data_IF_911905931224
#
_entry.id   IF_911905931224
#
_cell.length_a   1.000
_cell.length_b   1.000
_cell.length_c   1.000
_cell.angle_alpha   90.00
_cell.angle_beta   90.00
_cell.angle_gamma   90.00
#
_symmetry.space_group_name_H-M   'P 1'
#
loop_
_entity.id
_entity.type
_entity.pdbx_description
1 polymer ?
#
# COMPACT_ATOMS: atom_id res chain seq x y z
N UNK A 1 -10.08 20.60 22.29
CA UNK A 1 -11.58 21.09 22.13
C UNK A 1 -12.68 20.98 23.40
N UNK A 2 -13.07 21.96 24.53
CA UNK A 2 -13.85 20.96 25.17
C UNK A 2 -14.83 21.89 25.55
N UNK A 3 -15.76 22.29 25.30
CA UNK A 3 -17.40 23.09 25.94
C UNK A 3 -18.71 22.66 26.47
N UNK A 4 -19.26 23.32 27.09
CA UNK A 4 -20.27 22.92 27.55
C UNK A 4 -21.07 24.30 26.88
N UNK A 5 -21.88 23.60 26.36
CA UNK A 5 -23.29 24.55 25.28
C UNK A 5 -23.99 24.62 26.25
N UNK A 6 -24.18 23.91 27.28
CA UNK A 6 -25.35 23.62 28.10
C UNK A 6 -25.68 23.41 29.11
N UNK A 7 -26.47 22.57 30.31
CA UNK A 7 -26.76 22.06 31.22
C UNK A 7 -26.59 20.38 30.99
N UNK A 8 -27.07 20.21 29.63
CA UNK A 8 -27.21 18.99 29.31
C UNK A 8 -26.43 18.37 27.80
N UNK A 9 -26.08 19.41 27.60
CA UNK A 9 -25.04 18.81 25.77
C UNK A 9 -23.68 19.22 26.45
N UNK A 10 -22.38 18.50 26.72
CA UNK A 10 -20.78 18.81 26.12
C UNK A 10 -20.58 18.16 25.17
N UNK A 11 -19.73 19.00 24.23
CA UNK A 11 -18.59 18.79 23.46
C UNK A 11 -17.29 18.62 23.41
N UNK A 12 -16.81 17.39 23.06
CA UNK A 12 -14.77 17.32 23.43
C UNK A 12 -15.00 17.02 21.79
N UNK A 13 -13.86 18.15 21.25
CA UNK A 13 -12.79 17.01 20.07
C UNK A 13 -11.23 16.87 20.57
N UNK A 14 -10.80 15.76 19.85
CA UNK A 14 -9.16 15.77 20.40
C UNK A 14 -8.88 15.71 18.56
N UNK A 15 -7.96 15.92 18.66
CA UNK A 15 -7.44 16.06 17.13
C UNK A 15 -5.47 15.91 17.11
N UNK A 16 -5.22 14.55 16.49
CA UNK A 16 -3.60 14.95 16.67
C UNK A 16 -2.95 15.08 15.13
N UNK A 17 -1.80 16.21 14.60
CA UNK A 17 -1.40 15.83 13.79
C UNK A 17 -0.04 15.43 13.89
N UNK A 18 0.64 14.34 12.93
CA UNK A 18 2.19 14.81 12.99
C UNK A 18 2.19 14.43 11.18
N UNK A 19 3.83 15.01 11.06
CA UNK A 19 4.11 15.21 9.21
C UNK A 19 5.66 15.58 9.87
N UNK A 20 6.47 14.19 9.58
CA UNK A 20 7.98 13.83 9.69
C UNK A 20 8.09 13.61 8.30
N UNK A 21 9.16 14.09 7.33
CA UNK A 21 10.22 14.19 6.29
C UNK A 21 11.63 14.03 6.60
N UNK A 22 12.01 12.99 5.74
CA UNK A 22 13.60 12.90 5.80
C UNK A 22 14.24 12.53 4.62
N UNK A 23 15.62 13.39 4.46
CA UNK A 23 15.86 12.94 3.37
C UNK A 23 17.50 12.59 3.08
N UNK A 24 17.32 11.85 2.86
CA UNK A 24 19.56 10.95 3.02
C UNK A 24 20.25 12.17 2.27
N UNK A 25 21.16 12.46 3.29
CA UNK A 25 22.36 13.33 2.20
C UNK A 25 23.77 12.78 1.88
N UNK A 26 23.61 12.13 3.14
CA UNK A 26 25.42 11.15 2.53
C UNK A 26 24.76 9.44 2.73
N UNK A 27 25.74 8.65 2.03
CA UNK A 27 25.21 7.13 2.69
C UNK A 27 26.74 6.35 2.15
N UNK A 28 27.12 5.94 2.83
CA UNK A 28 28.07 5.14 2.15
C UNK A 28 27.58 4.10 1.36
N UNK A 29 27.85 4.60 -0.01
CA UNK A 29 26.89 3.53 -1.31
C UNK A 29 28.38 3.65 -2.41
N UNK A 30 28.27 2.82 -3.13
CA UNK A 30 29.05 2.63 -4.33
C UNK A 30 28.77 4.06 -5.59
N UNK A 31 30.04 4.99 -6.17
CA UNK A 31 29.88 5.73 -6.71
C UNK A 31 28.89 5.37 -8.15
N UNK A 32 27.82 5.75 -8.18
CA UNK A 32 26.59 5.53 -9.13
C UNK A 32 27.10 6.08 -10.31
N UNK A 33 28.42 7.41 -10.65
CA UNK A 33 28.56 7.59 -11.93
C UNK A 33 27.66 7.48 -13.39
N UNK A 34 27.98 6.38 -13.23
CA UNK A 34 27.01 5.98 -14.78
C UNK A 34 25.47 5.73 -14.42
N UNK A 35 25.15 5.56 -13.84
CA UNK A 35 23.38 5.41 -13.18
C UNK A 35 23.20 6.61 -12.01
N UNK A 36 23.15 7.40 -12.03
CA UNK A 36 22.48 8.20 -10.86
C UNK A 36 21.21 7.98 -10.32
N UNK A 37 20.55 7.76 -10.97
CA UNK A 37 19.41 7.08 -10.48
C UNK A 37 19.59 5.91 -9.75
N UNK A 38 20.49 5.62 -9.41
CA UNK A 38 20.20 4.24 -8.31
C UNK A 38 20.82 4.87 -6.93
N UNK A 39 21.61 6.12 -6.95
CA UNK A 39 21.52 6.62 -5.51
C UNK A 39 20.94 6.67 -4.67
N UNK A 40 20.78 6.87 -3.42
CA UNK A 40 19.52 6.78 -2.46
C UNK A 40 19.99 8.14 -1.75
N UNK A 41 21.06 8.94 -2.22
CA UNK A 41 20.91 10.46 -1.60
C UNK A 41 19.70 11.54 -2.56
N UNK A 42 19.46 12.25 -1.67
CA UNK A 42 18.42 13.07 -2.46
C UNK A 42 16.92 12.18 -2.06
N UNK A 43 16.67 11.04 -1.49
CA UNK A 43 15.86 10.28 -1.69
C UNK A 43 15.40 9.70 -0.12
N UNK A 44 14.33 9.83 0.30
CA UNK A 44 13.51 9.43 1.78
C UNK A 44 13.58 8.34 2.40
N UNK A 45 14.66 8.06 3.35
CA UNK A 45 14.82 6.41 4.21
C UNK A 45 13.42 5.93 3.79
N UNK A 46 13.87 4.66 3.57
CA UNK A 46 12.58 3.65 3.10
C UNK A 46 11.95 4.33 1.83
N UNK A 47 12.25 5.19 0.88
CA UNK A 47 11.85 5.20 -0.16
C UNK A 47 12.56 3.87 -1.32
N UNK A 48 11.32 3.34 -2.50
CA UNK A 48 11.67 2.36 -2.81
C UNK A 48 11.97 2.86 -4.66
N UNK A 49 13.34 1.44 -4.73
CA UNK A 49 14.10 1.52 -5.71
C UNK A 49 13.94 0.20 -6.68
N UNK A 50 12.65 0.89 -7.66
CA UNK A 50 12.12 -0.01 -8.40
C UNK A 50 12.18 0.16 -10.09
N UNK A 51 11.91 -1.19 -10.50
CA UNK A 51 11.38 -0.89 -12.18
C UNK A 51 10.33 -0.10 -12.38
N UNK A 52 10.15 0.90 -13.43
CA UNK A 52 9.18 1.35 -14.12
C UNK A 52 8.23 0.85 -14.69
N UNK A 53 7.35 0.28 -14.74
CA UNK A 53 6.28 -0.72 -15.85
C UNK A 53 5.67 0.45 -16.28
N UNK A 54 5.32 0.04 -18.03
CA UNK A 54 4.46 0.17 -19.07
C UNK A 54 3.33 -0.44 -19.15
N UNK A 55 2.74 -1.37 -17.99
CA UNK A 55 1.52 -1.77 -18.01
C UNK A 55 1.79 -3.37 -18.26
N UNK A 56 1.32 -3.98 -19.21
CA UNK A 56 1.81 -5.74 -19.71
C UNK A 56 1.97 -5.24 -21.49
N UNK A 57 2.82 -6.26 -21.71
CA UNK A 57 3.13 -6.21 -23.01
C UNK A 57 1.64 -6.96 -24.02
N UNK A 58 0.95 -6.08 -24.85
CA UNK A 58 -0.06 -6.52 -25.57
C UNK A 58 0.33 -7.84 -26.72
N UNK A 59 1.79 -7.60 -27.24
CA UNK A 59 1.77 -8.70 -28.01
C UNK A 59 3.07 -9.39 -28.50
N UNK A 60 3.64 -10.00 -29.27
CA UNK A 60 5.00 -10.43 -29.43
C UNK A 60 5.45 -9.07 -30.58
N UNK A 61 5.55 -8.74 -31.21
CA UNK A 61 5.53 -7.50 -31.99
C UNK A 61 5.98 -6.53 -31.06
N UNK A 62 5.50 -5.88 -29.84
CA UNK A 62 5.80 -5.06 -28.96
C UNK A 62 7.28 -5.66 -27.96
N UNK A 63 7.51 -7.06 -27.81
CA UNK A 63 8.06 -7.56 -27.34
C UNK A 63 9.36 -6.93 -28.14
N UNK A 64 9.34 -7.89 -29.47
CA UNK A 64 10.42 -7.45 -30.45
C UNK A 64 10.96 -6.32 -30.77
N UNK A 65 10.05 -5.02 -30.33
CA UNK A 65 10.61 -4.07 -31.01
C UNK A 65 10.91 -2.88 -29.62
N UNK A 66 11.29 -3.80 -28.46
CA UNK A 66 11.15 -3.38 -27.57
C UNK A 66 12.77 -3.47 -26.59
N UNK A 67 13.45 -3.10 -25.59
CA UNK A 67 14.49 -3.46 -24.79
C UNK A 67 14.48 -4.71 -24.97
N UNK A 68 15.51 -5.65 -24.59
CA UNK A 68 15.47 -6.77 -23.72
C UNK A 68 15.59 -7.34 -22.43
N UNK A 69 14.65 -8.27 -22.06
CA UNK A 69 14.28 -7.98 -20.76
C UNK A 69 14.99 -9.21 -20.16
N UNK A 70 15.60 -10.13 -20.95
CA UNK A 70 15.55 -11.09 -20.67
C UNK A 70 17.13 -11.32 -19.24
N UNK A 71 17.82 -10.66 -19.14
CA UNK A 71 18.51 -10.47 -17.83
C UNK A 71 17.47 -10.76 -16.62
N UNK A 72 16.44 -9.95 -16.68
CA UNK A 72 15.30 -10.55 -15.33
C UNK A 72 14.88 -11.61 -14.90
N UNK A 73 15.46 -12.78 -16.01
CA UNK A 73 15.86 -14.07 -15.46
C UNK A 73 14.50 -14.93 -16.09
N UNK A 74 13.66 -14.29 -17.18
CA UNK A 74 12.76 -14.44 -17.82
C UNK A 74 12.29 -14.03 -19.14
N UNK A 75 12.30 -15.08 -20.48
CA UNK A 75 11.94 -14.55 -21.75
C UNK A 75 10.60 -13.81 -21.66
N UNK A 76 9.99 -12.77 -21.74
CA UNK A 76 8.98 -12.01 -21.81
C UNK A 76 7.68 -12.50 -23.10
N UNK A 77 6.82 -12.70 -22.57
CA UNK A 77 5.90 -13.27 -23.24
C UNK A 77 4.42 -12.34 -23.45
N UNK A 78 3.86 -11.98 -23.99
CA UNK A 78 1.91 -10.99 -24.09
C UNK A 78 1.47 -11.49 -22.83
N UNK A 79 1.75 -10.00 -22.35
CA UNK A 79 0.97 -10.52 -21.12
C UNK A 79 1.51 -10.80 -19.74
N UNK A 80 3.05 -10.38 -20.06
CA UNK A 80 4.34 -10.19 -18.95
C UNK A 80 4.55 -8.66 -18.35
N UNK A 81 4.66 -8.13 -17.46
CA UNK A 81 5.27 -6.72 -17.03
C UNK A 81 6.32 -6.06 -18.29
N UNK A 82 5.77 -5.03 -18.71
CA UNK A 82 6.74 -4.36 -19.40
C UNK A 82 7.26 -3.37 -18.84
N UNK A 83 8.92 -2.99 -19.09
CA UNK A 83 9.65 -2.00 -18.35
C UNK A 83 10.37 -1.02 -19.30
N UNK A 84 10.43 0.37 -18.17
CA UNK A 84 10.94 1.44 -19.02
C UNK A 84 12.33 1.10 -18.60
N UNK A 85 13.45 1.64 -20.22
CA UNK A 85 14.93 1.12 -20.21
C UNK A 85 15.16 2.85 -19.94
N UNK A 86 16.17 2.84 -18.95
CA UNK A 86 16.50 4.25 -18.04
C UNK A 86 17.73 4.52 -18.89
N UNK A 87 17.98 5.72 -19.32
CA UNK A 87 19.30 6.26 -19.68
C UNK A 87 20.50 6.16 -18.95
N UNK A 88 21.58 6.25 -19.02
CA UNK A 88 22.81 6.65 -18.53
C UNK A 88 22.41 8.66 -17.76
N UNK A 89 23.40 8.45 -17.20
CA UNK A 89 24.07 9.89 -17.07
C UNK A 89 24.36 10.64 -18.64
N UNK A 90 24.75 10.38 -19.29
CA UNK A 90 24.68 10.79 -20.53
C UNK A 90 23.51 10.89 -21.51
N UNK A 91 22.81 10.16 -21.44
CA UNK A 91 21.14 10.09 -22.13
C UNK A 91 21.42 8.91 -22.84
N UNK A 92 22.27 8.23 -22.89
CA UNK A 92 22.44 7.17 -23.49
C UNK A 92 21.54 5.77 -23.57
N UNK A 93 21.15 5.38 -24.51
CA UNK A 93 20.10 3.92 -23.81
C UNK A 93 21.06 2.30 -24.19
N UNK A 94 21.35 1.95 -23.39
CA UNK A 94 21.86 0.52 -23.84
C UNK A 94 20.82 -0.97 -24.65
N UNK A 95 19.52 -0.45 -24.26
CA UNK A 95 18.69 -1.53 -24.88
C UNK A 95 18.21 -2.76 -24.41
N UNK A 96 19.32 -2.46 -23.04
CA UNK A 96 18.71 -3.72 -22.20
C UNK A 96 18.02 -3.60 -20.99
N UNK A 97 17.00 -4.17 -20.19
CA UNK A 97 16.23 -4.02 -19.30
C UNK A 97 17.36 -4.86 -18.11
N UNK A 98 17.89 -4.26 -17.35
CA UNK A 98 18.56 -5.39 -16.03
C UNK A 98 18.57 -3.99 -14.72
N UNK A 99 19.70 -4.49 -13.36
CA UNK A 99 19.78 -3.68 -12.32
C UNK A 99 19.80 -2.47 -12.39
N UNK A 100 20.36 -1.57 -13.87
CA UNK A 100 20.60 -0.45 -13.81
C UNK A 100 19.36 0.67 -14.40
N UNK A 101 18.17 -0.09 -14.19
CA UNK A 101 16.63 0.66 -15.05
C UNK A 101 15.81 0.48 -13.76
N UNK A 102 16.14 0.78 -12.56
CA UNK A 102 15.54 1.61 -11.47
C UNK A 102 15.94 2.57 -11.46
N UNK A 103 14.79 3.79 -10.44
CA UNK A 103 15.28 4.18 -10.08
C UNK A 103 13.96 4.22 -8.38
N UNK A 104 14.26 5.36 -7.45
CA UNK A 104 13.86 5.40 -6.22
C UNK A 104 12.11 6.34 -6.88
N UNK A 105 10.96 5.84 -6.38
CA UNK A 105 9.71 6.21 -6.90
C UNK A 105 8.50 6.45 -5.58
N UNK A 106 7.77 6.84 -5.43
CA UNK A 106 6.45 6.14 -4.70
C UNK A 106 6.94 7.76 -3.14
N UNK A 107 6.13 7.27 -2.16
CA UNK A 107 6.02 7.52 -1.18
C UNK A 107 7.28 6.08 -0.27
N UNK A 108 7.96 7.13 0.90
CA UNK A 108 8.11 5.63 1.88
C UNK A 108 7.02 4.63 2.38
N UNK A 109 7.83 3.44 2.94
CA UNK A 109 6.82 2.51 3.70
C UNK A 109 6.59 3.14 4.78
N UNK A 110 7.80 3.85 5.53
CA UNK A 110 6.74 4.65 6.56
C UNK A 110 5.98 5.68 6.43
N UNK A 111 5.05 5.53 7.01
CA UNK A 111 4.15 7.37 6.79
C UNK A 111 4.62 8.36 7.28
N UNK A 112 4.82 9.65 6.54
CA UNK A 112 5.27 10.64 6.60
C UNK A 112 3.89 12.02 7.12
N UNK A 113 2.90 11.17 7.19
CA UNK A 113 1.87 11.59 7.96
C UNK A 113 1.35 10.58 8.73
N UNK A 114 0.88 11.44 10.09
CA UNK A 114 0.07 10.06 11.01
C UNK A 114 -0.70 11.39 11.57
N UNK A 115 -2.16 10.93 11.43
CA UNK A 115 -3.06 11.86 12.27
C UNK A 115 -4.53 11.12 12.88
N UNK A 116 -4.65 12.12 13.79
CA UNK A 116 -6.09 11.25 14.44
C UNK A 116 -6.79 12.30 14.62
N UNK A 117 -8.30 12.17 14.84
CA UNK A 117 -9.45 12.96 15.17
C UNK A 117 -10.85 12.21 15.55
N UNK A 118 -11.43 12.83 16.55
CA UNK A 118 -12.75 12.18 17.23
C UNK A 118 -13.43 13.02 17.77
N UNK A 119 -14.66 13.07 17.88
CA UNK A 119 -15.91 14.09 18.74
C UNK A 119 -16.19 13.33 20.21
N UNK A 120 -16.60 13.92 20.97
CA UNK A 120 -17.21 12.95 22.05
C UNK A 120 -18.36 14.32 22.31
N UNK A 121 -19.50 13.04 22.50
CA UNK A 121 -20.97 14.51 22.68
C UNK A 121 -20.81 13.48 23.75
N UNK A 122 -21.69 14.07 25.32
CA UNK A 122 -22.60 13.60 26.03
C UNK A 122 -23.87 14.76 26.00
N UNK A 123 -24.87 14.16 26.06
CA UNK A 123 -26.56 14.71 25.59
C UNK A 123 -27.09 14.13 26.73
N UNK A 124 -27.33 14.63 27.83
CA UNK A 124 -28.28 13.97 29.02
C UNK A 124 -27.81 13.14 29.41
N UNK A 125 -28.15 12.34 29.09
CA UNK A 125 -27.65 10.17 29.75
C UNK A 125 -27.67 10.21 29.03
N UNK A 126 -27.33 10.26 27.20
CA UNK A 126 -26.22 9.69 26.36
C UNK A 126 -24.83 10.28 26.35
N UNK A 127 -24.52 9.37 26.13
CA UNK A 127 -22.85 9.63 25.30
C UNK A 127 -21.95 8.84 24.16
N UNK A 128 -21.71 9.78 23.33
CA UNK A 128 -21.33 9.00 21.96
C UNK A 128 -19.76 9.55 21.87
N UNK A 129 -18.71 8.36 21.42
CA UNK A 129 -17.40 9.03 21.08
C UNK A 129 -17.03 8.21 19.62
N UNK A 130 -16.29 8.58 19.19
CA UNK A 130 -15.44 7.85 17.73
C UNK A 130 -13.76 8.75 17.80
N UNK A 131 -13.42 7.45 17.08
CA UNK A 131 -11.84 8.03 16.75
C UNK A 131 -11.73 7.47 15.45
N UNK A 132 -10.87 8.66 14.54
CA UNK A 132 -10.69 8.14 13.48
C UNK A 132 -9.09 8.33 13.52
N UNK A 133 -8.29 7.71 12.80
CA UNK A 133 -6.73 7.35 12.52
C UNK A 133 -6.57 7.30 11.57
N UNK A 134 -5.62 8.21 10.94
CA UNK A 134 -5.16 7.78 9.26
C UNK A 134 -3.87 7.93 9.40
N UNK A 135 -3.24 7.73 7.71
CA UNK A 135 -2.25 8.43 7.13
C UNK A 135 -1.79 8.08 6.03
N UNK A 136 -1.19 9.05 5.57
CA UNK A 136 -0.60 9.58 4.28
C UNK A 136 0.55 10.09 3.56
N UNK A 137 0.92 9.42 2.54
CA UNK A 137 2.36 9.98 1.93
C UNK A 137 3.08 8.62 2.62
N UNK A 138 2.65 7.24 2.32
CA UNK A 138 3.53 6.08 2.18
C UNK A 138 2.66 5.32 1.09
N UNK A 139 3.42 4.34 0.82
CA UNK A 139 2.98 3.57 -0.08
C UNK A 139 3.69 1.87 0.32
N UNK A 140 2.47 0.98 -0.32
CA UNK A 140 2.56 -0.59 -0.23
C UNK A 140 3.04 -1.32 -1.26
N UNK A 141 4.63 -1.61 -1.75
CA UNK A 141 4.85 -2.53 -2.00
C UNK A 141 3.98 -4.49 -1.94
N UNK A 142 3.57 -4.54 -3.00
CA UNK A 142 2.85 -5.68 -3.19
C UNK A 142 4.35 -6.79 -3.25
N UNK A 143 4.40 -8.04 -2.51
CA UNK A 143 5.53 -8.93 -3.20
C UNK A 143 4.73 -10.16 -2.44
N UNK A 144 5.79 -11.24 -3.08
CA UNK A 144 5.46 -12.99 -2.63
C UNK A 144 3.87 -13.22 -2.69
N UNK A 145 3.42 -12.30 -3.49
CA UNK A 145 1.39 -12.96 -3.95
C UNK A 145 1.74 -13.84 -5.26
N UNK A 146 3.24 -14.23 -5.91
CA UNK A 146 2.82 -14.93 -6.96
C UNK A 146 2.33 -16.14 -6.46
N UNK A 147 1.47 -17.27 -7.30
CA UNK A 147 0.46 -18.16 -7.14
C UNK A 147 1.80 -19.44 -7.28
N UNK A 148 2.35 -19.02 -8.48
CA UNK A 148 3.60 -20.39 -8.66
C UNK A 148 5.09 -20.02 -9.23
N UNK A 149 5.82 -20.67 -9.54
CA UNK A 149 6.91 -20.42 -9.46
C UNK A 149 7.94 -21.15 -8.75
N UNK A 150 9.45 -21.43 -9.08
CA UNK A 150 10.13 -22.38 -7.74
C UNK A 150 10.00 -23.68 -7.41
N UNK A 151 8.97 -24.14 -8.11
CA UNK A 151 8.51 -25.78 -7.40
C UNK A 151 7.49 -24.97 -6.31
N UNK A 152 6.66 -24.11 -6.13
CA UNK A 152 6.27 -23.99 -5.37
C UNK A 152 4.23 -23.28 -5.88
N UNK A 153 3.17 -24.34 -5.33
CA UNK A 153 1.86 -23.99 -5.81
C UNK A 153 1.55 -23.71 -4.75
N UNK A 154 0.98 -22.18 -5.08
CA UNK A 154 0.03 -21.63 -3.32
C UNK A 154 -1.01 -21.55 -4.28
N UNK A 155 -2.14 -21.00 -3.15
CA UNK A 155 -3.64 -20.70 -3.31
C UNK A 155 -3.59 -19.97 -4.45
N UNK A 156 -4.80 -19.57 -5.11
CA UNK A 156 -5.02 -18.28 -5.85
C UNK A 156 -5.97 -17.25 -5.54
N UNK A 157 -5.15 -16.22 -5.25
CA UNK A 157 -6.09 -14.99 -4.39
C UNK A 157 -7.53 -14.32 -5.19
N UNK A 158 -8.52 -14.42 -5.33
CA UNK A 158 -9.81 -14.20 -5.83
C UNK A 158 -9.36 -12.54 -6.75
N UNK A 159 -8.94 -11.92 -6.38
CA UNK A 159 -8.95 -10.80 -7.44
C UNK A 159 -7.53 -11.01 -8.72
N UNK A 160 -6.48 -11.94 -8.27
CA UNK A 160 -5.82 -12.57 -9.41
C UNK A 160 -6.65 -13.26 -10.53
N UNK A 161 -7.55 -14.31 -9.64
CA UNK A 161 -8.35 -14.96 -10.71
C UNK A 161 -9.39 -14.16 -11.46
N UNK A 162 -9.91 -13.24 -11.18
CA UNK A 162 -11.19 -12.22 -11.02
C UNK A 162 -10.74 -11.37 -12.52
N UNK A 163 -9.03 -11.23 -12.36
CA UNK A 163 -8.34 -9.65 -12.67
C UNK A 163 -6.99 -10.04 -13.52
N UNK A 164 -6.56 -11.22 -14.53
CA UNK A 164 -5.60 -10.99 -14.81
C UNK A 164 -5.59 -11.07 -16.54
N UNK A 165 -4.39 -11.22 -17.19
CA UNK A 165 -3.90 -11.14 -18.52
C UNK A 165 -4.53 -12.78 -18.95
N UNK A 166 -5.23 -12.89 -20.12
CA UNK A 166 -5.55 -14.07 -20.97
C UNK A 166 -5.22 -14.07 -22.43
N UNK A 167 -4.86 -15.49 -22.82
CA UNK A 167 -5.30 -14.29 -24.37
C UNK A 167 -6.80 -14.73 -25.12
N UNK A 168 -7.60 -14.99 -24.25
CA UNK A 168 -8.82 -14.90 -24.77
C UNK A 168 -9.19 -13.32 -23.78
N UNK A 169 -8.64 -12.52 -23.40
CA UNK A 169 -8.60 -11.30 -21.77
C UNK A 169 -7.63 -10.65 -21.95
N UNK A 170 -6.92 -9.98 -23.53
CA UNK A 170 -5.62 -9.25 -23.13
C UNK A 170 -5.91 -8.19 -22.90
N UNK A 171 -6.77 -7.73 -21.65
CA UNK A 171 -6.64 -6.66 -21.23
C UNK A 171 -5.02 -6.12 -20.30
N UNK A 172 -4.50 -5.05 -21.16
CA UNK A 172 -3.03 -4.52 -20.72
C UNK A 172 -3.07 -4.11 -19.21
N UNK A 173 -4.19 -3.36 -18.92
CA UNK A 173 -4.19 -2.94 -17.49
C UNK A 173 -4.87 -3.50 -16.42
N UNK A 174 -4.72 -5.04 -16.18
CA UNK A 174 -5.09 -6.60 -15.70
C UNK A 174 -4.32 -6.12 -14.35
N UNK A 175 -5.07 -6.21 -12.74
CA UNK A 175 -4.79 -6.57 -11.67
C UNK A 175 -3.50 -7.50 -11.66
N UNK A 176 -3.29 -8.47 -12.43
CA UNK A 176 -2.62 -9.07 -12.12
C UNK A 176 -1.76 -9.62 -14.15
N UNK A 177 -0.83 -10.08 -14.18
CA UNK A 177 -0.02 -10.27 -15.53
C UNK A 177 -0.47 -11.95 -15.59
N UNK A 178 -0.11 -12.38 -16.89
CA UNK A 178 -0.47 -13.26 -17.06
C UNK A 178 0.36 -14.61 -16.37
N UNK A 179 -0.55 -15.90 -15.85
CA UNK A 179 -0.24 -16.86 -14.95
C UNK A 179 0.76 -17.56 -15.82
N UNK A 180 1.96 -18.03 -14.95
CA UNK A 180 2.40 -19.23 -16.14
C UNK A 180 2.97 -20.01 -14.21
N UNK A 181 3.25 -21.51 -14.82
CA UNK A 181 3.60 -22.40 -13.85
C UNK A 181 5.21 -22.30 -13.59
N UNK A 182 6.10 -21.57 -15.08
CA UNK A 182 7.69 -21.28 -14.41
C UNK A 182 7.54 -20.42 -13.51
N UNK A 183 8.85 -20.38 -13.19
CA UNK A 183 9.66 -19.04 -12.88
C UNK A 183 10.16 -17.58 -13.31
N UNK A 184 8.93 -17.15 -13.37
CA UNK A 184 8.99 -16.12 -14.12
C UNK A 184 9.18 -14.97 -13.77
N UNK A 185 10.96 -15.11 -13.36
CA UNK A 185 11.78 -13.77 -12.92
C UNK A 185 11.38 -12.26 -13.38
N UNK A 186 10.85 -12.07 -14.88
CA UNK A 186 10.52 -11.06 -14.70
C UNK A 186 9.08 -10.03 -14.77
N UNK A 187 7.74 -11.23 -13.90
CA UNK A 187 6.85 -10.23 -13.32
C UNK A 187 6.80 -10.47 -11.84
N UNK A 188 8.27 -11.20 -11.30
CA UNK A 188 8.07 -11.05 -9.73
C UNK A 188 9.55 -9.55 -9.24
N UNK A 189 9.75 -8.74 -10.25
CA UNK A 189 10.80 -7.83 -10.03
C UNK A 189 9.87 -7.09 -9.04
N UNK A 190 10.70 -6.17 -8.40
CA UNK A 190 9.77 -5.39 -7.25
C UNK A 190 9.84 -3.71 -8.51
N UNK A 191 8.47 -3.39 -8.82
CA UNK A 191 8.05 -2.56 -9.83
C UNK A 191 7.04 -1.64 -9.40
N UNK A 192 7.04 -0.33 -10.07
CA UNK A 192 5.87 -0.03 -9.98
C UNK A 192 4.78 -0.29 -10.31
N UNK A 193 4.43 -1.51 -10.88
CA UNK A 193 3.14 -2.45 -11.02
C UNK A 193 2.74 -3.14 -9.91
N UNK A 194 3.72 -3.26 -8.93
CA UNK A 194 3.45 -3.89 -7.54
C UNK A 194 3.06 -2.71 -6.80
N UNK A 195 3.71 -1.44 -7.26
CA UNK A 195 3.48 -0.05 -6.05
C UNK A 195 2.02 0.41 -5.50
N UNK A 196 1.34 0.89 -4.35
CA UNK A 196 -0.14 1.35 -4.07
C UNK A 196 0.42 2.19 -3.72
N UNK A 197 -0.44 3.17 -3.10
CA UNK A 197 -1.05 4.07 -2.41
C UNK A 197 -1.33 3.67 -0.93
N UNK A 198 -0.85 3.73 0.05
CA UNK A 198 -0.97 2.87 1.28
C UNK A 198 -1.49 3.70 2.28
N UNK A 199 -2.26 5.33 1.97
CA UNK A 199 -2.87 5.79 2.93
C UNK A 199 -4.37 5.63 2.96
N UNK A 200 -4.52 5.40 4.26
CA UNK A 200 -6.11 5.39 4.81
C UNK A 200 -6.49 5.99 5.71
N UNK A 201 -7.70 5.81 6.10
CA UNK A 201 -8.25 6.78 7.40
C UNK A 201 -9.43 5.43 8.07
N UNK A 202 -9.25 5.22 9.00
CA UNK A 202 -9.76 3.76 9.93
C UNK A 202 -10.81 4.90 10.79
N UNK A 203 -12.02 4.08 11.06
CA UNK A 203 -12.51 4.34 12.53
C UNK A 203 -12.30 3.14 13.53
N UNK A 204 -11.39 3.64 14.15
CA UNK A 204 -10.86 2.90 15.00
C UNK A 204 -11.37 2.61 16.48
N UNK A 205 -12.16 3.64 17.25
CA UNK A 205 -13.01 3.32 18.52
C UNK A 205 -14.31 4.12 17.79
N UNK A 206 -15.30 3.22 18.32
CA UNK A 206 -16.48 3.96 18.21
C UNK A 206 -17.34 3.60 19.87
N UNK A 207 -17.91 4.52 20.39
CA UNK A 207 -18.40 3.69 21.72
C UNK A 207 -20.03 4.75 21.60
N UNK A 208 -20.97 4.00 22.44
CA UNK A 208 -22.50 4.73 22.27
C UNK A 208 -22.52 4.18 24.05
N UNK A 209 -23.10 5.50 24.93
CA UNK A 209 -23.55 4.82 26.27
C UNK A 209 -24.94 5.45 26.56
N UNK A 210 -25.62 4.97 27.20
CA UNK A 210 -26.59 5.39 28.11
C UNK A 210 -26.36 5.36 30.17
N UNK A 211 -26.57 6.12 30.21
CA UNK A 211 -26.90 6.09 31.60
C UNK A 211 -28.00 6.28 32.33
N UNK A 212 -28.51 5.29 33.36
CA UNK A 212 -30.09 5.14 34.03
C UNK A 212 -29.61 4.65 35.63
N UNK A 213 -30.15 5.31 36.60
CA UNK A 213 -29.93 5.37 38.10
C UNK A 213 -28.72 4.80 38.29
N UNK A 214 -27.27 5.24 37.97
CA UNK A 214 -26.41 4.89 38.62
C UNK A 214 -25.26 3.26 37.58
N UNK A 215 -26.36 2.93 37.08
CA UNK A 215 -26.14 2.08 35.87
C UNK A 215 -25.55 2.66 34.53
N UNK A 216 -24.54 2.29 33.54
CA UNK A 216 -24.15 2.80 32.57
C UNK A 216 -23.91 1.45 31.53
N UNK A 217 -25.31 1.64 30.86
CA UNK A 217 -25.34 0.45 29.71
C UNK A 217 -24.17 1.28 28.07
N UNK A 218 -23.13 0.75 27.86
CA UNK A 218 -22.63 0.83 26.59
C UNK A 218 -22.28 -0.61 25.31
N UNK A 219 -22.45 0.28 24.33
CA UNK A 219 -21.76 -0.56 22.85
C UNK A 219 -20.95 -0.07 22.51
N UNK A 220 -19.70 -0.77 22.24
CA UNK A 220 -17.94 -0.14 21.60
C UNK A 220 -17.90 -1.12 20.46
N UNK A 221 -16.77 -0.43 19.50
CA UNK A 221 -16.03 -1.30 18.15
C UNK A 221 -14.99 -0.66 18.18
N UNK A 222 -14.15 -1.36 18.00
CA UNK A 222 -12.84 -1.23 17.28
C UNK A 222 -12.41 -1.86 15.90
N UNK A 223 -12.11 -1.27 15.33
CA UNK A 223 -11.67 -1.33 13.68
C UNK A 223 -12.53 -1.40 13.28
N UNK A 224 -13.86 -0.72 12.79
CA UNK A 224 -14.96 -0.62 12.30
C UNK A 224 -15.07 -0.75 10.91
N UNK A 225 -14.41 0.78 10.42
CA UNK A 225 -14.33 0.94 9.48
C UNK A 225 -13.29 1.78 8.65
N UNK A 226 -13.04 0.97 7.24
CA UNK A 226 -11.54 1.50 6.59
C UNK A 226 -11.83 1.73 5.40
N UNK A 227 -11.74 3.43 5.18
CA UNK A 227 -11.02 4.05 4.09
C UNK A 227 -9.86 4.00 3.43
N UNK A 228 -9.40 3.48 2.45
CA UNK A 228 -8.13 3.60 1.67
C UNK A 228 -8.61 3.34 0.08
N UNK A 229 -7.54 3.67 -0.50
CA UNK A 229 -7.56 3.45 -2.31
C UNK A 229 -7.32 1.97 -2.35
N UNK A 230 -6.37 1.48 -1.71
CA UNK A 230 -5.70 0.18 -1.46
C UNK A 230 -6.79 -1.20 -0.52
N UNK A 231 -7.08 -1.63 -1.69
CA UNK A 231 -8.36 -2.67 -1.10
C UNK A 231 -8.04 -3.94 -1.15
N UNK A 232 -7.07 -4.84 -1.57
CA UNK A 232 -6.11 -6.04 -1.38
C UNK A 232 -6.16 -6.80 -0.51
N UNK A 233 -5.95 -5.74 1.18
CA UNK A 233 -5.69 -6.39 2.39
C UNK A 233 -6.04 -5.20 3.19
N UNK A 234 -6.11 -5.15 4.55
CA UNK A 234 -5.89 -4.00 5.54
C UNK A 234 -4.72 -3.73 5.49
N UNK A 235 -4.84 -2.04 4.92
CA UNK A 235 -3.55 -0.94 4.90
C UNK A 235 -2.68 -1.11 6.04
N UNK A 236 -3.27 -1.37 7.15
CA UNK A 236 -2.44 -1.68 7.80
C UNK A 236 -1.32 -2.60 8.35
N UNK A 237 -1.14 -3.64 7.50
CA UNK A 237 -0.59 -4.60 7.25
C UNK A 237 0.67 -4.37 6.16
N UNK A 238 0.57 -3.72 5.46
CA UNK A 238 1.64 -2.83 4.86
C UNK A 238 2.04 -3.86 3.98
N UNK A 239 3.25 -3.31 3.19
CA UNK A 239 4.09 -4.25 1.94
C UNK A 239 4.08 -5.47 2.77
N UNK A 240 3.94 -6.15 1.08
CA UNK A 240 4.56 -7.70 1.42
C UNK A 240 3.00 -8.31 0.68
N UNK A 241 3.03 -9.91 1.35
CA UNK A 241 1.88 -10.19 0.63
C UNK A 241 0.35 -10.39 0.98
N UNK A 242 0.13 -9.89 1.93
CA UNK A 242 -1.12 -9.79 2.98
C UNK A 242 -1.49 -11.08 3.28
N UNK A 243 -0.30 -12.07 3.02
CA UNK A 243 -0.68 -13.08 4.22
C UNK A 243 -0.54 -13.30 6.10
N UNK A 244 -0.41 -11.85 6.56
CA UNK A 244 -0.76 -11.88 7.76
C UNK A 244 -2.21 -11.99 8.38
N UNK A 245 -1.56 -12.12 9.85
CA UNK A 245 -2.93 -12.20 10.18
C UNK A 245 -3.73 -10.56 10.24
N UNK A 246 -4.84 -10.93 9.58
CA UNK A 246 -5.65 -9.54 9.65
C UNK A 246 -6.07 -8.82 10.86
N UNK A 247 -6.13 -7.31 10.83
CA UNK A 247 -6.35 -6.37 11.96
C UNK A 247 -8.24 -6.98 11.82
N UNK A 248 -8.51 -7.45 13.60
CA UNK A 248 -9.56 -7.71 13.77
C UNK A 248 -10.68 -6.09 14.12
N UNK A 249 -12.24 -6.80 13.67
CA UNK A 249 -13.68 -6.08 14.02
C UNK A 249 -13.62 -6.40 15.37
N UNK A 250 -13.86 -5.39 16.32
CA UNK A 250 -14.38 -6.26 17.71
C UNK A 250 -15.61 -5.52 18.22
N UNK A 251 -16.95 -5.94 18.43
CA UNK A 251 -18.05 -5.39 18.77
C UNK A 251 -17.88 -5.70 20.42
N UNK A 252 -18.51 -5.11 21.37
CA UNK A 252 -18.27 -5.43 22.86
C UNK A 252 -19.66 -4.05 23.42
N UNK A 253 -20.68 -5.30 24.27
CA UNK A 253 -21.49 -4.69 25.15
C UNK A 253 -20.87 -4.87 26.57
N UNK A 254 -21.30 -3.59 27.44
CA UNK A 254 -20.60 -3.49 28.72
C UNK A 254 -21.58 -2.79 29.42
N UNK A 255 -21.44 -3.22 30.76
CA UNK A 255 -22.36 -2.56 31.83
C UNK A 255 -21.37 -1.79 32.94
N UNK A 256 -21.26 -0.49 33.13
CA UNK A 256 -20.92 0.25 34.47
C UNK A 256 -21.76 0.67 35.36
N UNK A 257 -21.17 0.35 36.50
CA UNK A 257 -21.36 0.91 37.82
C UNK A 257 -20.97 2.29 38.16
N UNK A 258 -21.61 3.37 38.26
CA UNK A 258 -21.14 4.62 38.52
C UNK A 258 -21.42 5.65 39.87
#
# INVERSE_FOLDING_TARGET
>A
YNKQVNKDLFLSFKGTFTYAHNTILERDEPPFQEYPNLSSVGHSLGQYLLYIDNGLFPDEKTIHNNPDQKALGYTPQPGDIWYHNLPNYRGEYDNVIDGNDRRYVGNPQDPEIVYGFGPSIKFKKWDFSFFFQGVAKTSILMSGIHPFGEARIRGLFKYIADDHWTTENQNIDAKYPRLTLENNGNNTQNSTYWLRNGSFLKLKNAEVGYTFKGWRFYLSGQNLLTFSPFDYWDPEMGSGSGMKYPTQRIINFGIQVT
#
